data_IF_440748975581
#
_entry.id   IF_440748975581
#
_cell.length_a   1.000
_cell.length_b   1.000
_cell.length_c   1.000
_cell.angle_alpha   90.00
_cell.angle_beta   90.00
_cell.angle_gamma   90.00
#
_symmetry.space_group_name_H-M   'P 1'
#
loop_
_entity.id
_entity.type
_entity.pdbx_description
1 polymer ?
#
# COMPACT_ATOMS: atom_id res chain seq x y z
N UNK A 1 38.52 28.40 78.75
CA UNK A 1 38.86 28.50 80.01
C UNK A 1 39.20 26.83 79.82
N UNK A 2 40.38 25.99 79.48
CA UNK A 2 41.18 25.71 80.60
C UNK A 2 40.34 24.41 81.18
N UNK A 3 40.96 23.36 81.09
CA UNK A 3 42.00 22.50 81.33
C UNK A 3 41.77 21.09 81.98
N UNK A 4 42.46 19.90 81.27
CA UNK A 4 42.93 18.91 81.96
C UNK A 4 42.13 17.96 82.43
N UNK A 5 42.41 16.81 82.41
CA UNK A 5 43.19 16.18 83.07
C UNK A 5 43.09 14.11 81.94
N UNK A 6 43.84 13.55 81.14
CA UNK A 6 44.88 12.66 81.80
C UNK A 6 44.55 11.60 82.77
N UNK A 7 44.26 10.45 82.93
CA UNK A 7 45.20 9.75 82.01
C UNK A 7 45.02 7.66 81.90
N UNK A 8 45.53 6.48 81.23
CA UNK A 8 46.12 5.55 80.96
C UNK A 8 44.80 4.45 81.81
N UNK A 9 45.08 3.79 80.60
CA UNK A 9 45.30 2.28 80.55
C UNK A 9 45.24 1.62 79.76
N UNK A 10 46.74 0.79 79.48
CA UNK A 10 46.37 -0.15 78.01
C UNK A 10 46.17 -1.42 78.36
N UNK A 11 45.88 -2.05 77.06
CA UNK A 11 46.11 -3.45 76.89
C UNK A 11 45.53 -4.00 75.66
N UNK A 12 46.36 -4.02 74.54
CA UNK A 12 46.54 -4.96 73.28
C UNK A 12 45.49 -4.73 72.13
N UNK A 13 45.75 -3.95 71.09
CA UNK A 13 44.90 -3.95 69.95
C UNK A 13 45.44 -5.25 68.97
N UNK A 14 44.82 -5.78 68.09
CA UNK A 14 44.81 -6.88 67.71
C UNK A 14 45.10 -6.24 66.04
N UNK A 15 46.32 -6.06 65.14
CA UNK A 15 46.40 -5.89 64.11
C UNK A 15 45.88 -6.78 63.01
N UNK A 16 44.73 -6.14 62.26
CA UNK A 16 43.70 -6.63 61.85
C UNK A 16 44.12 -6.09 60.23
N UNK A 17 45.18 -6.90 59.41
CA UNK A 17 45.68 -5.94 58.23
C UNK A 17 44.48 -6.16 57.03
N UNK A 18 43.75 -5.32 57.22
CA UNK A 18 42.95 -4.88 56.02
C UNK A 18 43.32 -5.28 54.80
N UNK A 19 43.10 -5.90 53.99
CA UNK A 19 43.32 -6.06 52.42
C UNK A 19 42.30 -5.21 51.59
N UNK A 20 43.04 -4.06 51.19
CA UNK A 20 42.02 -3.40 50.14
C UNK A 20 41.42 -4.16 48.92
N UNK A 21 40.50 -4.63 49.30
CA UNK A 21 39.23 -4.99 47.96
C UNK A 21 38.75 -4.12 47.20
N UNK A 22 39.61 -3.32 46.13
CA UNK A 22 38.60 -2.57 44.95
C UNK A 22 37.85 -3.22 44.14
N UNK A 23 36.79 -2.34 44.35
CA UNK A 23 35.73 -3.27 43.09
C UNK A 23 35.89 -3.21 42.02
N UNK A 24 36.08 -4.15 41.09
CA UNK A 24 36.25 -4.24 39.47
C UNK A 24 34.88 -3.57 39.26
N UNK A 25 34.83 -2.42 39.17
CA UNK A 25 33.83 -1.89 37.94
C UNK A 25 34.70 -2.86 36.40
N UNK A 26 33.51 -3.64 36.10
CA UNK A 26 33.55 -3.81 34.71
C UNK A 26 33.32 -2.46 33.66
N UNK A 27 33.92 -1.71 33.61
CA UNK A 27 33.49 -0.55 32.42
C UNK A 27 33.69 -1.23 31.09
N UNK A 28 32.13 -1.29 30.47
CA UNK A 28 32.00 -2.14 29.65
C UNK A 28 32.39 -1.05 28.90
N UNK A 29 33.88 -0.94 27.91
CA UNK A 29 34.11 -0.37 27.47
C UNK A 29 33.12 0.16 25.91
N UNK A 30 33.15 1.31 25.87
CA UNK A 30 32.05 2.21 24.59
C UNK A 30 32.55 1.33 23.47
N UNK A 31 31.89 0.37 23.26
CA UNK A 31 31.66 -0.08 21.57
C UNK A 31 31.69 0.92 20.57
N UNK A 32 32.61 2.03 20.63
CA UNK A 32 32.64 2.74 19.35
C UNK A 32 32.88 2.60 17.70
N UNK A 33 31.44 1.94 17.40
CA UNK A 33 31.35 1.55 16.26
C UNK A 33 32.13 2.89 15.76
N UNK A 34 32.89 2.54 14.76
CA UNK A 34 34.03 3.69 14.06
C UNK A 34 33.32 4.74 12.82
N UNK A 35 32.97 5.44 12.89
CA UNK A 35 31.92 6.54 12.13
C UNK A 35 32.78 6.10 10.85
N UNK A 36 31.63 5.50 9.91
CA UNK A 36 32.01 4.80 8.86
C UNK A 36 32.69 6.05 7.57
N UNK A 37 34.46 5.74 7.35
CA UNK A 37 34.80 6.90 6.50
C UNK A 37 34.00 7.50 5.25
N UNK A 38 33.59 8.83 5.61
CA UNK A 38 32.78 9.27 4.35
C UNK A 38 32.99 9.47 2.82
N UNK A 39 35.12 9.59 2.80
CA UNK A 39 35.39 10.06 1.85
C UNK A 39 35.33 9.02 0.72
N UNK A 40 35.00 8.98 -0.33
CA UNK A 40 35.32 8.72 -1.84
C UNK A 40 36.65 7.20 -1.88
N UNK A 41 36.14 6.29 -1.44
CA UNK A 41 37.62 5.30 -1.99
C UNK A 41 38.40 5.67 -3.22
N UNK A 42 39.17 6.56 -3.45
CA UNK A 42 39.65 6.56 -5.06
C UNK A 42 40.26 5.76 -5.61
N UNK A 43 40.97 4.91 -5.07
CA UNK A 43 41.29 3.61 -6.22
C UNK A 43 39.88 2.92 -6.54
N UNK A 44 38.93 2.49 -6.25
CA UNK A 44 38.05 2.04 -6.68
C UNK A 44 37.13 3.16 -7.48
N UNK A 45 37.18 4.11 -7.27
CA UNK A 45 36.32 5.03 -8.09
C UNK A 45 37.32 5.38 -9.36
N UNK A 46 38.35 5.20 -9.62
CA UNK A 46 39.61 4.99 -10.53
C UNK A 46 39.28 3.69 -11.14
N UNK A 47 39.10 2.74 -10.61
CA UNK A 47 39.18 1.39 -11.23
C UNK A 47 37.96 1.39 -11.79
N UNK A 48 36.84 1.88 -11.15
CA UNK A 48 35.04 2.00 -12.28
C UNK A 48 35.61 2.47 -13.06
N UNK A 49 36.41 3.60 -13.36
CA UNK A 49 36.88 4.80 -14.18
C UNK A 49 37.67 4.12 -15.66
N UNK A 50 38.03 3.36 -15.16
CA UNK A 50 39.55 2.36 -16.29
C UNK A 50 38.42 1.38 -16.81
N UNK A 51 37.56 0.53 -16.24
CA UNK A 51 36.65 -0.69 -16.53
C UNK A 51 35.74 0.17 -17.39
N UNK A 52 35.05 1.43 -17.47
CA UNK A 52 34.61 2.12 -18.15
C UNK A 52 35.10 2.50 -19.31
N UNK A 53 36.17 3.01 -19.19
CA UNK A 53 36.89 3.36 -21.25
C UNK A 53 37.79 2.01 -21.36
N UNK A 54 38.03 0.62 -20.60
CA UNK A 54 37.96 -0.35 -21.57
C UNK A 54 36.89 -0.84 -22.29
N UNK A 55 36.09 -0.99 -21.97
CA UNK A 55 34.77 -1.19 -22.31
C UNK A 55 34.61 -0.23 -23.79
N UNK A 56 34.39 1.01 -23.30
CA UNK A 56 33.96 2.07 -24.36
C UNK A 56 34.92 1.63 -26.09
N UNK A 57 36.26 1.44 -25.65
CA UNK A 57 36.91 0.97 -26.15
C UNK A 57 36.97 -0.16 -27.05
N UNK A 58 36.94 -1.27 -26.48
CA UNK A 58 37.39 -2.45 -26.93
C UNK A 58 35.72 -3.32 -26.90
N UNK A 59 34.52 -3.10 -26.62
CA UNK A 59 33.19 -3.57 -26.91
C UNK A 59 33.13 -3.53 -28.67
N UNK A 60 32.21 -4.91 -28.64
CA UNK A 60 32.25 -4.85 -30.28
C UNK A 60 31.02 -3.78 -30.98
N UNK A 61 30.58 -3.14 -30.31
CA UNK A 61 29.94 -2.18 -30.32
C UNK A 61 29.60 -0.97 -29.54
N UNK A 62 29.47 0.37 -30.12
CA UNK A 62 29.20 1.50 -29.42
C UNK A 62 27.92 1.24 -28.09
N UNK A 63 28.98 1.90 -26.69
CA UNK A 63 27.97 2.07 -25.91
C UNK A 63 28.01 3.49 -25.55
N UNK A 64 26.87 4.10 -25.17
CA UNK A 64 26.85 5.27 -24.56
C UNK A 64 27.39 5.98 -22.85
N UNK A 65 27.76 6.65 -22.99
CA UNK A 65 28.20 6.83 -21.43
C UNK A 65 27.13 6.63 -20.05
N UNK A 66 25.90 7.30 -20.42
CA UNK A 66 24.96 7.51 -19.70
C UNK A 66 24.34 5.91 -19.23
N UNK A 67 24.30 5.56 -19.92
CA UNK A 67 24.41 3.83 -20.44
C UNK A 67 25.13 2.80 -19.43
N UNK A 68 26.48 3.46 -19.60
CA UNK A 68 27.52 3.04 -18.50
C UNK A 68 27.38 3.26 -16.75
N UNK A 69 27.41 4.12 -17.02
CA UNK A 69 26.77 5.26 -15.37
C UNK A 69 25.46 4.37 -14.61
N UNK A 70 24.29 4.43 -15.45
CA UNK A 70 23.32 3.54 -15.28
C UNK A 70 23.12 2.14 -14.96
N UNK A 71 24.03 1.54 -15.38
CA UNK A 71 24.23 -0.24 -15.59
C UNK A 71 25.16 -0.07 -14.35
N UNK A 72 26.27 0.34 -13.89
CA UNK A 72 26.91 0.54 -13.10
C UNK A 72 26.00 1.05 -11.51
N UNK A 73 25.36 1.86 -11.62
CA UNK A 73 24.66 2.36 -10.38
C UNK A 73 23.66 1.38 -9.94
N UNK A 74 22.72 0.96 -10.93
CA UNK A 74 21.94 -0.37 -10.71
C UNK A 74 22.47 -1.54 -10.16
N UNK A 75 23.79 -1.52 -11.36
CA UNK A 75 24.70 -3.02 -10.68
C UNK A 75 25.16 -2.87 -9.28
N UNK A 76 25.43 -1.84 -8.44
CA UNK A 76 25.74 -1.67 -6.96
C UNK A 76 24.48 -1.38 -6.22
N UNK A 77 23.55 -1.32 -6.44
CA UNK A 77 21.99 -1.51 -5.70
C UNK A 77 21.76 -2.71 -5.53
N UNK A 78 21.46 -3.38 -6.77
CA UNK A 78 20.73 -4.95 -6.87
C UNK A 78 21.36 -5.66 -5.71
N UNK A 79 23.12 -5.28 -5.50
CA UNK A 79 23.75 -6.53 -4.86
C UNK A 79 23.06 -5.67 -3.19
N UNK A 80 22.57 -4.73 -2.59
CA UNK A 80 21.97 -4.70 -1.34
C UNK A 80 20.64 -5.27 -1.27
N UNK A 81 20.20 -5.06 -1.97
CA UNK A 81 18.59 -5.73 -1.68
C UNK A 81 17.31 -5.35 -2.71
N UNK A 82 16.58 -5.96 -2.90
CA UNK A 82 15.62 -5.99 -4.43
C UNK A 82 14.57 -4.50 -4.48
N UNK A 83 14.85 -3.54 -3.46
CA UNK A 83 13.99 -2.88 -3.12
C UNK A 83 14.83 -1.32 -3.40
N UNK A 84 15.84 -1.60 -3.46
CA UNK A 84 16.93 -0.56 -3.36
C UNK A 84 17.44 -0.21 -4.99
N UNK A 85 17.03 1.00 -5.85
CA UNK A 85 16.76 1.19 -6.93
C UNK A 85 17.51 2.57 -7.99
N UNK A 86 18.16 2.64 -8.58
CA UNK A 86 18.22 3.51 -9.18
C UNK A 86 17.00 4.05 -10.33
N UNK A 87 16.46 5.27 -10.37
CA UNK A 87 15.15 5.57 -11.14
C UNK A 87 15.70 6.68 -11.75
N UNK A 88 15.95 6.57 -12.93
CA UNK A 88 16.31 7.88 -14.18
C UNK A 88 14.91 8.60 -14.04
N UNK A 89 15.02 9.54 -14.95
CA UNK A 89 14.07 10.50 -14.55
C UNK A 89 12.59 10.29 -15.28
N UNK A 90 12.29 9.56 -16.15
CA UNK A 90 11.63 8.76 -16.14
C UNK A 90 10.70 8.25 -15.75
N UNK A 91 11.86 7.17 -14.90
CA UNK A 91 10.84 6.08 -13.77
C UNK A 91 10.50 6.72 -12.37
N UNK A 92 12.00 7.87 -12.19
CA UNK A 92 11.70 8.63 -10.91
C UNK A 92 9.66 9.62 -11.38
N UNK A 93 9.88 10.61 -12.85
CA UNK A 93 8.24 10.71 -13.16
C UNK A 93 7.01 9.60 -13.01
N UNK A 94 7.49 8.64 -12.91
CA UNK A 94 6.37 7.62 -13.28
C UNK A 94 6.21 7.25 -11.83
N UNK A 95 7.18 7.01 -10.61
CA UNK A 95 6.63 6.75 -9.20
C UNK A 95 6.11 7.85 -8.72
N UNK A 96 6.35 9.25 -9.26
CA UNK A 96 5.75 10.66 -8.45
C UNK A 96 4.25 10.50 -8.83
N UNK A 97 3.66 10.10 -10.30
CA UNK A 97 2.17 9.46 -10.72
C UNK A 97 1.52 9.10 -10.09
N UNK A 98 2.19 7.61 -9.61
CA UNK A 98 1.75 6.15 -9.10
C UNK A 98 1.85 6.89 -7.44
N UNK A 99 2.46 7.59 -6.54
CA UNK A 99 2.52 8.26 -4.82
C UNK A 99 1.11 9.51 -5.12
N UNK A 100 1.06 10.59 -6.20
CA UNK A 100 0.31 11.14 -6.33
C UNK A 100 -1.07 11.08 -6.11
N UNK A 101 -0.99 9.80 -7.12
CA UNK A 101 -2.44 9.46 -7.76
C UNK A 101 -2.68 10.32 -9.01
N UNK A 102 -1.63 11.23 -9.22
CA UNK A 102 -1.76 12.64 -10.23
C UNK A 102 -1.20 12.78 -11.56
N UNK A 103 -1.75 12.81 -12.42
CA UNK A 103 -0.65 13.03 -13.69
C UNK A 103 -1.50 14.14 -14.74
N UNK A 104 -0.48 14.69 -15.56
CA UNK A 104 -0.63 15.47 -16.53
C UNK A 104 -1.21 14.93 -18.06
N UNK A 105 -2.28 14.43 -17.88
CA UNK A 105 -3.35 14.17 -18.97
C UNK A 105 -4.77 14.81 -19.44
N UNK A 106 -5.17 13.47 -19.90
CA UNK A 106 -6.40 13.88 -20.96
C UNK A 106 -7.59 12.96 -20.48
N UNK A 107 -6.88 12.03 -19.63
CA UNK A 107 -8.20 11.15 -18.88
C UNK A 107 -8.75 9.90 -19.61
N UNK A 108 -7.75 9.34 -20.08
CA UNK A 108 -8.39 8.58 -21.55
C UNK A 108 -7.65 6.74 -20.54
N UNK A 109 -8.59 6.12 -20.61
CA UNK A 109 -8.05 4.50 -20.52
C UNK A 109 -8.08 3.69 -22.12
N UNK A 110 -6.70 3.41 -22.52
CA UNK A 110 -6.38 3.32 -23.34
C UNK A 110 -6.08 1.69 -23.76
N UNK A 111 -6.03 0.95 -24.73
CA UNK A 111 -5.43 -0.28 -24.69
C UNK A 111 -4.94 -0.54 -26.57
N UNK A 112 -4.26 -1.49 -26.42
CA UNK A 112 -3.95 -1.94 -27.99
C UNK A 112 -5.01 -3.19 -28.62
N UNK A 113 -5.84 -2.88 -29.66
CA UNK A 113 -6.27 -3.79 -30.12
C UNK A 113 -5.92 -3.67 -31.68
N UNK A 114 -5.58 -5.25 -32.12
CA UNK A 114 -5.08 -5.15 -33.73
C UNK A 114 -4.15 -4.14 -33.55
N UNK A 115 -3.38 -4.22 -32.81
CA UNK A 115 -2.36 -3.19 -33.25
C UNK A 115 -2.58 -1.65 -33.16
N UNK A 116 -3.81 -1.03 -33.13
CA UNK A 116 -4.26 0.23 -33.15
C UNK A 116 -4.92 0.82 -31.71
N UNK A 117 -4.28 2.10 -30.97
CA UNK A 117 -4.64 2.41 -30.19
C UNK A 117 -6.11 3.05 -29.92
N UNK A 118 -6.71 2.30 -29.13
CA UNK A 118 -8.00 2.19 -28.75
C UNK A 118 -8.53 2.57 -27.54
N UNK A 119 -9.59 3.44 -27.13
CA UNK A 119 -10.14 3.97 -25.84
C UNK A 119 -10.66 2.87 -25.41
N UNK A 120 -10.55 2.59 -24.45
CA UNK A 120 -11.79 1.85 -23.49
C UNK A 120 -12.14 2.79 -22.76
N UNK A 121 -11.90 3.55 -22.53
CA UNK A 121 -13.05 4.59 -21.62
C UNK A 121 -12.29 6.09 -21.28
N UNK A 122 -13.25 6.98 -21.56
CA UNK A 122 -13.34 8.29 -20.88
C UNK A 122 -13.17 8.43 -19.14
N UNK A 123 -12.26 9.05 -19.01
CA UNK A 123 -12.58 9.23 -17.25
C UNK A 123 -13.48 10.58 -16.67
N UNK A 124 -14.40 10.11 -16.14
CA UNK A 124 -15.59 11.25 -15.57
C UNK A 124 -14.86 12.28 -15.64
N UNK A 125 -15.62 13.86 -15.69
CA UNK A 125 -14.94 15.13 -15.14
C UNK A 125 -13.34 15.41 -16.50
N UNK A 126 -12.66 14.47 -16.66
CA UNK A 126 -11.65 14.59 -17.34
C UNK A 126 -11.83 15.31 -18.46
N UNK A 127 -11.32 16.19 -19.31
CA UNK A 127 -10.46 16.99 -20.71
C UNK A 127 -11.38 15.99 -21.75
N UNK A 128 -11.23 14.57 -21.76
CA UNK A 128 -11.66 13.54 -22.44
C UNK A 128 -12.82 13.51 -22.75
N UNK A 129 -13.47 13.55 -21.44
CA UNK A 129 -14.44 13.02 -21.22
C UNK A 129 -15.45 14.61 -21.89
N UNK A 130 -15.77 15.49 -21.09
CA UNK A 130 -15.58 16.92 -21.67
C UNK A 130 -15.57 16.91 -23.13
N UNK A 131 -14.98 16.50 -24.17
CA UNK A 131 -14.58 16.87 -25.09
C UNK A 131 -15.70 15.98 -26.27
N UNK A 132 -16.24 14.60 -25.24
CA UNK A 132 -17.27 13.88 -25.99
C UNK A 132 -16.82 12.39 -26.38
N UNK A 133 -15.52 12.41 -26.38
CA UNK A 133 -14.27 11.16 -26.27
C UNK A 133 -15.66 10.04 -25.60
N UNK A 134 -15.11 8.76 -26.88
CA UNK A 134 -15.97 7.83 -26.35
C UNK A 134 -15.24 6.33 -26.11
N UNK A 135 -16.04 5.16 -25.38
CA UNK A 135 -15.41 3.81 -25.59
C UNK A 135 -15.18 3.21 -27.02
N UNK A 136 -14.29 2.48 -27.84
CA UNK A 136 -14.17 2.22 -28.66
C UNK A 136 -13.39 3.42 -30.17
N UNK A 137 -13.54 4.63 -29.32
CA UNK A 137 -12.31 5.22 -30.43
C UNK A 137 -11.32 5.00 -30.39
N UNK A 138 -11.09 4.89 -31.68
CA UNK A 138 -9.59 4.24 -32.10
C UNK A 138 -8.71 6.27 -32.78
N UNK A 139 -7.49 5.80 -31.49
CA UNK A 139 -6.52 7.17 -31.86
C UNK A 139 -5.78 6.74 -32.67
N UNK A 140 -5.82 7.76 -34.38
CA UNK A 140 -4.71 7.51 -35.23
C UNK A 140 -3.50 8.35 -35.30
N UNK A 141 -3.13 9.56 -34.72
CA UNK A 141 -2.53 10.15 -34.85
C UNK A 141 -2.38 11.55 -32.87
N UNK A 142 -1.54 11.79 -32.69
CA UNK A 142 -1.47 12.70 -31.38
C UNK A 142 -0.62 13.96 -32.09
N UNK A 143 -0.88 15.23 -32.04
CA UNK A 143 -0.60 16.07 -33.18
C UNK A 143 -0.26 15.95 -34.12
N UNK A 144 0.81 16.06 -34.53
CA UNK A 144 1.35 15.05 -36.19
C UNK A 144 2.25 13.79 -35.78
N UNK A 145 1.99 13.39 -35.17
CA UNK A 145 2.62 11.96 -34.84
C UNK A 145 1.33 10.81 -35.36
N UNK A 146 1.80 10.16 -35.77
CA UNK A 146 1.27 8.53 -36.56
C UNK A 146 1.31 7.46 -35.18
N UNK A 147 0.38 6.79 -35.14
CA UNK A 147 0.26 5.80 -33.80
C UNK A 147 0.28 4.24 -34.43
N UNK A 148 -0.09 4.33 -35.65
CA UNK A 148 0.19 2.84 -36.40
C UNK A 148 1.90 2.22 -36.32
N UNK A 149 2.00 1.44 -35.95
CA UNK A 149 3.22 0.44 -35.33
C UNK A 149 4.10 1.01 -33.73
N UNK A 150 3.48 1.91 -33.10
CA UNK A 150 3.94 2.14 -32.17
C UNK A 150 3.58 1.56 -30.93
N UNK A 151 4.28 1.27 -29.78
CA UNK A 151 4.19 0.41 -28.73
C UNK A 151 3.19 1.65 -27.77
N UNK A 152 1.96 0.76 -27.40
CA UNK A 152 1.38 1.86 -26.44
C UNK A 152 2.09 2.63 -25.67
N UNK A 153 3.05 2.18 -24.84
CA UNK A 153 3.69 3.09 -23.94
C UNK A 153 3.89 4.59 -23.99
N UNK A 154 4.70 4.41 -26.04
CA UNK A 154 4.78 5.74 -26.22
C UNK A 154 4.09 6.59 -26.49
N UNK A 155 2.82 5.88 -27.24
CA UNK A 155 1.56 6.23 -27.58
C UNK A 155 0.95 7.10 -26.46
N UNK A 156 0.79 6.61 -25.10
CA UNK A 156 0.35 7.42 -24.07
C UNK A 156 1.55 7.96 -23.52
N UNK A 157 2.84 8.33 -23.53
CA UNK A 157 3.62 9.21 -23.47
C UNK A 157 3.65 10.83 -24.33
N UNK A 158 3.02 10.26 -25.44
CA UNK A 158 2.65 11.40 -26.38
C UNK A 158 1.19 11.95 -25.80
N UNK A 159 0.36 11.43 -25.45
CA UNK A 159 -0.82 12.09 -25.01
C UNK A 159 -0.65 12.65 -23.34
N UNK A 160 0.33 12.46 -22.59
CA UNK A 160 0.72 13.37 -21.25
C UNK A 160 1.57 14.44 -21.85
N UNK A 161 1.22 15.23 -20.63
CA UNK A 161 2.57 16.42 -20.51
C UNK A 161 1.74 17.58 -19.53
N UNK A 162 2.11 18.40 -19.36
CA UNK A 162 2.06 19.72 -18.28
C UNK A 162 0.70 19.93 -18.26
N UNK A 163 0.07 20.06 -17.44
CA UNK A 163 -1.50 20.57 -17.26
C UNK A 163 -1.00 22.48 -17.70
N UNK A 164 -2.17 22.41 -18.88
CA UNK A 164 -2.38 23.82 -19.31
C UNK A 164 -2.31 23.89 -21.26
N UNK A 165 -1.66 22.74 -21.30
CA UNK A 165 -0.76 22.29 -22.79
C UNK A 165 -1.68 21.94 -23.35
N UNK A 166 -1.91 22.05 -24.40
CA UNK A 166 -2.62 21.54 -26.00
C UNK A 166 -2.05 20.10 -26.70
N UNK A 167 -3.33 19.21 -26.78
CA UNK A 167 -2.80 18.13 -28.06
C UNK A 167 -4.25 18.22 -28.54
N UNK A 168 -3.92 17.49 -29.73
CA UNK A 168 -5.16 17.08 -30.83
C UNK A 168 -4.95 16.06 -30.90
N UNK A 169 -6.03 14.84 -31.04
CA UNK A 169 -5.97 13.97 -31.33
C UNK A 169 -6.50 13.50 -32.29
N UNK A 170 -6.51 12.41 -33.46
CA UNK A 170 -6.86 12.47 -35.00
C UNK A 170 -7.56 10.89 -34.05
N UNK A 171 -9.09 10.99 -34.61
CA UNK A 171 -9.74 10.06 -33.92
C UNK A 171 -10.35 9.19 -35.00
N UNK A 172 -11.05 7.93 -34.89
CA UNK A 172 -11.73 7.28 -35.49
C UNK A 172 -12.79 6.51 -34.96
N UNK A 173 -14.06 7.11 -34.96
CA UNK A 173 -15.10 6.40 -34.40
C UNK A 173 -15.86 4.99 -35.20
N UNK A 174 -16.32 4.02 -34.54
CA UNK A 174 -17.12 3.20 -35.06
C UNK A 174 -18.19 3.83 -36.03
N UNK A 175 -18.56 3.77 -37.11
CA UNK A 175 -19.41 4.24 -37.75
C UNK A 175 -19.67 5.65 -38.13
N UNK A 176 -18.85 6.10 -38.11
CA UNK A 176 -18.01 7.38 -38.74
C UNK A 176 -17.67 7.40 -40.27
N UNK A 177 -18.01 7.97 -41.03
CA UNK A 177 -17.19 7.88 -42.36
C UNK A 177 -16.15 8.87 -42.50
N UNK A 178 -15.71 9.43 -42.03
CA UNK A 178 -13.97 9.71 -42.08
C UNK A 178 -13.58 10.12 -40.43
N UNK A 179 -12.20 10.33 -40.13
CA UNK A 179 -11.76 10.68 -38.87
C UNK A 179 -12.04 11.90 -38.55
N UNK A 180 -12.26 12.34 -37.18
CA UNK A 180 -12.13 13.99 -36.99
C UNK A 180 -11.11 14.30 -35.42
N UNK A 181 -10.74 15.48 -35.37
CA UNK A 181 -10.01 15.26 -34.30
C UNK A 181 -10.35 16.09 -32.99
N UNK A 182 -9.91 15.89 -32.04
CA UNK A 182 -10.35 16.26 -31.03
C UNK A 182 -9.01 17.40 -30.21
N UNK A 183 -9.45 18.68 -29.94
CA UNK A 183 -8.39 19.80 -29.63
C UNK A 183 -8.33 19.56 -28.17
N UNK A 184 -7.82 19.06 -27.06
CA UNK A 184 -7.81 18.83 -25.70
C UNK A 184 -6.80 19.79 -25.46
N UNK A 185 -7.38 20.10 -23.77
CA UNK A 185 -6.06 20.79 -23.06
C UNK A 185 -6.04 19.93 -21.64
N UNK A 186 -4.25 19.74 -21.53
CA UNK A 186 -4.07 18.51 -20.81
C UNK A 186 -4.66 19.42 -18.92
N UNK A 187 -5.12 18.12 -18.03
CA UNK A 187 -5.34 18.98 -16.93
C UNK A 187 -4.54 17.87 -16.21
N UNK A 188 -4.38 18.31 -15.23
CA UNK A 188 -4.66 17.34 -13.33
C UNK A 188 -5.16 15.92 -13.77
N UNK A 189 -5.62 14.74 -13.91
CA UNK A 189 -6.19 13.89 -13.51
C UNK A 189 -5.80 12.83 -12.71
N UNK A 190 -6.99 12.64 -11.87
CA UNK A 190 -7.42 11.66 -10.72
C UNK A 190 -7.68 9.96 -11.13
N UNK A 191 -6.61 9.20 -10.17
CA UNK A 191 -6.90 7.57 -10.68
C UNK A 191 -7.58 7.59 -9.34
N UNK A 192 -8.71 7.10 -9.26
CA UNK A 192 -9.18 6.55 -8.12
C UNK A 192 -8.84 5.37 -7.41
N UNK A 193 -8.20 5.82 -6.50
CA UNK A 193 -7.39 4.29 -5.68
C UNK A 193 -8.44 3.84 -4.49
N UNK A 194 -9.58 4.54 -3.84
CA UNK A 194 -10.62 3.89 -3.23
C UNK A 194 -12.07 4.03 -4.21
N UNK A 195 -12.51 2.69 -3.33
CA UNK A 195 -13.79 2.42 -4.38
C UNK A 195 -14.75 1.78 -3.08
N UNK A 196 -16.01 2.25 -3.15
CA UNK A 196 -16.87 1.58 -2.55
C UNK A 196 -18.42 1.08 -2.46
N UNK A 197 -19.47 0.31 -2.22
CA UNK A 197 -20.32 0.31 -2.27
C UNK A 197 -21.31 -0.55 -0.89
N UNK A 198 -22.53 -1.00 -0.95
CA UNK A 198 -23.29 -1.21 -0.23
C UNK A 198 -23.41 -2.52 -0.80
N UNK A 199 -22.85 -3.33 -0.20
CA UNK A 199 -23.07 -4.69 -0.67
C UNK A 199 -24.76 -5.26 -0.18
N UNK A 200 -24.75 -5.00 1.17
CA UNK A 200 -26.17 -5.05 1.80
C UNK A 200 -26.44 -4.01 2.57
N UNK A 201 -27.43 -4.08 3.16
CA UNK A 201 -27.94 -2.93 4.03
C UNK A 201 -27.65 -2.81 5.23
N UNK A 202 -26.98 -1.71 5.46
CA UNK A 202 -26.51 -1.63 6.67
C UNK A 202 -24.58 -1.77 6.68
N UNK A 203 -24.18 -3.05 5.44
CA UNK A 203 -22.64 -2.75 5.90
C UNK A 203 -22.09 -3.05 4.28
N UNK A 204 -20.91 -1.82 4.85
CA UNK A 204 -20.12 -1.22 4.02
C UNK A 204 -19.04 -2.17 3.37
N UNK A 205 -18.72 -2.00 2.10
CA UNK A 205 -17.43 -2.07 1.31
C UNK A 205 -16.91 -1.24 0.71
N UNK A 206 -15.52 -1.05 0.97
CA UNK A 206 -14.29 -0.04 0.74
C UNK A 206 -13.47 -1.17 0.66
N UNK A 207 -12.52 -0.73 -0.78
CA UNK A 207 -11.45 -0.99 -1.09
C UNK A 207 -10.48 -0.11 -1.82
N UNK A 208 -9.01 -0.38 -0.74
CA UNK A 208 -8.01 0.74 -1.64
C UNK A 208 -7.26 0.16 -2.25
N UNK A 209 -6.99 0.45 -3.67
CA UNK A 209 -6.10 -0.45 -4.69
C UNK A 209 -4.80 -0.50 -4.73
N UNK A 210 -4.12 1.03 -3.78
CA UNK A 210 -2.98 1.40 -3.82
C UNK A 210 -3.06 2.48 -2.63
N UNK A 211 -1.75 2.87 -2.11
CA UNK A 211 -1.95 3.88 -0.98
C UNK A 211 -1.04 5.05 -1.76
N UNK A 212 -2.17 6.35 -2.30
CA UNK A 212 -1.35 7.32 -2.60
C UNK A 212 -1.85 8.89 -1.69
N UNK A 213 -0.84 9.71 -1.97
CA UNK A 213 -1.41 11.52 -0.99
C UNK A 213 -2.74 11.69 -0.73
N UNK A 214 -3.60 10.95 -1.76
CA UNK A 214 -5.33 11.41 -1.84
C UNK A 214 -6.26 10.45 -0.80
N UNK A 215 -5.44 9.31 -0.67
CA UNK A 215 -6.13 7.59 -0.46
C UNK A 215 -6.85 7.97 0.78
N UNK A 216 -6.41 8.88 2.25
CA UNK A 216 -7.07 8.50 3.78
C UNK A 216 -8.28 9.59 2.87
N UNK A 217 -8.29 11.32 2.56
CA UNK A 217 -9.54 11.51 2.27
C UNK A 217 -10.50 11.10 1.11
N UNK A 218 -9.83 10.47 0.34
CA UNK A 218 -10.95 9.41 -0.27
C UNK A 218 -11.89 8.22 0.51
N UNK A 219 -10.95 7.80 1.52
CA UNK A 219 -11.39 7.13 2.16
C UNK A 219 -12.42 7.53 3.37
N UNK A 220 -12.30 8.71 3.72
CA UNK A 220 -13.24 10.00 4.37
C UNK A 220 -14.67 9.70 3.62
N UNK A 221 -14.26 10.21 2.38
CA UNK A 221 -15.36 10.73 1.69
C UNK A 221 -16.42 9.28 1.16
N UNK A 222 -15.57 8.51 0.92
CA UNK A 222 -16.69 7.05 0.94
C UNK A 222 -17.24 6.32 1.17
N UNK A 223 -16.56 6.78 2.81
CA UNK A 223 -17.35 6.54 4.75
C UNK A 223 -18.25 7.20 4.03
N UNK A 224 -18.48 8.83 4.39
CA UNK A 224 -19.32 9.40 4.18
C UNK A 224 -20.57 9.46 3.16
N UNK A 225 -20.15 9.16 1.89
CA UNK A 225 -20.96 8.75 0.83
C UNK A 225 -22.33 7.29 1.23
N UNK A 226 -21.08 6.77 1.72
CA UNK A 226 -21.84 4.73 2.21
C UNK A 226 -23.04 5.50 3.18
N UNK A 227 -22.76 5.72 4.14
CA UNK A 227 -23.85 6.38 5.14
C UNK A 227 -24.88 7.28 4.92
N UNK A 228 -24.33 7.87 4.20
CA UNK A 228 -25.64 8.83 3.50
C UNK A 228 -26.74 7.73 2.51
N UNK A 229 -25.72 7.08 1.49
CA UNK A 229 -26.49 6.28 1.04
C UNK A 229 -27.43 5.19 1.86
N UNK A 230 -26.70 4.48 2.83
CA UNK A 230 -27.58 3.79 3.78
C UNK A 230 -28.61 4.81 4.54
N UNK A 231 -28.43 5.92 4.60
CA UNK A 231 -29.39 6.18 5.50
C UNK A 231 -29.34 6.14 6.86
N UNK A 232 -28.01 6.22 7.64
CA UNK A 232 -27.89 6.43 8.86
C UNK A 232 -26.44 5.23 8.73
N UNK A 233 -25.91 5.43 10.15
CA UNK A 233 -24.65 4.61 10.27
C UNK A 233 -24.74 2.82 9.89
N UNK A 234 -23.31 2.79 9.93
CA UNK A 234 -22.70 1.78 8.85
C UNK A 234 -23.07 0.23 9.98
N UNK A 235 -23.92 -0.62 10.14
CA UNK A 235 -23.62 -1.46 10.78
C UNK A 235 -22.48 -2.69 10.81
N UNK A 236 -21.33 -2.21 10.36
CA UNK A 236 -20.11 -2.78 10.11
C UNK A 236 -19.34 -2.52 8.30
N UNK A 237 -18.09 -2.60 8.47
CA UNK A 237 -17.15 -2.49 7.89
C UNK A 237 -16.21 -3.42 7.03
N UNK A 238 -16.05 -3.48 5.67
CA UNK A 238 -15.01 -4.59 4.92
C UNK A 238 -14.27 -3.83 4.45
N UNK A 239 -13.04 -3.65 4.80
CA UNK A 239 -11.66 -3.06 3.87
C UNK A 239 -11.07 -4.18 3.13
N UNK A 240 -11.07 -3.95 2.31
CA UNK A 240 -10.26 -4.97 1.24
C UNK A 240 -9.13 -4.77 1.07
N UNK A 241 -8.07 -4.87 1.46
CA UNK A 241 -6.41 -4.34 0.86
C UNK A 241 -6.35 -6.11 -0.01
N UNK A 242 -6.93 -6.61 -0.42
CA UNK A 242 -5.93 -7.79 -1.56
C UNK A 242 -5.71 -7.08 -2.58
N UNK A 243 -4.64 -7.65 -3.14
CA UNK A 243 -3.86 -7.61 -4.34
C UNK A 243 -3.30 -5.36 -4.52
N UNK A 244 -3.65 -5.54 -3.06
CA UNK A 244 -2.65 -3.93 -3.06
C UNK A 244 -0.74 -3.50 -2.76
N UNK A 245 -0.06 -3.63 -3.33
CA UNK A 245 1.02 -3.49 -3.25
C UNK A 245 1.49 -2.61 -2.07
N UNK A 246 0.50 -1.56 -1.30
CA UNK A 246 1.08 -0.97 -0.89
C UNK A 246 1.46 0.54 -0.82
N UNK A 247 2.23 1.19 -1.20
CA UNK A 247 2.28 2.86 -1.64
C UNK A 247 2.92 3.79 -0.47
N UNK A 248 2.75 4.85 -0.50
CA UNK A 248 2.70 5.77 0.81
C UNK A 248 2.55 5.37 2.36
N UNK A 249 3.76 5.31 3.29
CA UNK A 249 3.76 5.08 4.36
C UNK A 249 2.11 6.38 5.34
N UNK A 250 2.73 7.31 5.23
CA UNK A 250 2.05 8.58 5.99
C UNK A 250 0.56 8.54 5.81
N UNK A 251 0.39 7.74 3.95
CA UNK A 251 -1.17 7.52 3.64
C UNK A 251 -1.79 6.57 4.43
N UNK A 252 -1.09 5.01 4.54
CA UNK A 252 -1.27 3.89 5.22
C UNK A 252 -1.54 4.35 6.82
N UNK A 253 -0.67 5.25 7.70
CA UNK A 253 -0.86 5.84 8.66
C UNK A 253 -1.98 6.31 9.14
N UNK A 254 -2.87 7.58 7.89
CA UNK A 254 -3.68 8.46 8.11
C UNK A 254 -4.51 7.80 8.25
N UNK A 255 -4.67 6.44 7.12
CA UNK A 255 -5.69 5.37 6.88
C UNK A 255 -6.11 4.74 7.77
N UNK A 256 -4.87 4.30 8.73
CA UNK A 256 -5.03 3.16 10.31
C UNK A 256 -5.57 4.29 11.53
N UNK A 257 -4.74 5.28 11.10
CA UNK A 257 -5.32 6.46 12.15
C UNK A 257 -7.06 6.46 12.32
N UNK A 258 -7.24 7.05 11.03
CA UNK A 258 -8.96 6.98 10.77
C UNK A 258 -9.59 5.83 11.76
N UNK A 259 -9.24 4.47 11.66
CA UNK A 259 -10.08 3.60 12.49
C UNK A 259 -9.45 3.46 14.09
N UNK A 260 -8.56 4.14 13.96
CA UNK A 260 -8.20 3.65 15.79
C UNK A 260 -8.16 5.16 16.67
N UNK A 261 -8.32 4.44 18.09
CA UNK A 261 -8.71 5.68 18.86
C UNK A 261 -6.88 6.25 19.47
N UNK A 262 -6.15 5.29 20.05
CA UNK A 262 -5.23 5.26 20.23
C UNK A 262 -4.06 4.37 20.35
N UNK A 263 -2.70 4.18 20.29
CA UNK A 263 -1.50 3.11 20.42
C UNK A 263 -0.57 3.62 19.35
N UNK A 264 0.37 2.06 19.71
CA UNK A 264 1.12 2.64 17.66
C UNK A 264 0.47 2.18 16.69
N UNK A 265 0.62 3.07 15.79
CA UNK A 265 0.09 2.41 14.39
C UNK A 265 1.43 1.50 13.37
N UNK A 266 2.75 2.13 13.86
CA UNK A 266 4.07 1.90 13.05
C UNK A 266 5.05 2.12 13.50
N UNK A 267 6.59 1.40 13.82
CA UNK A 267 7.81 1.53 14.18
C UNK A 267 8.58 1.38 12.82
N UNK A 268 9.60 2.65 13.08
CA UNK A 268 10.60 1.82 11.99
C UNK A 268 11.93 2.11 12.59
N UNK A 269 13.06 1.25 12.17
CA UNK A 269 13.99 0.98 13.25
C UNK A 269 15.71 0.95 11.64
N UNK A 270 16.44 2.05 11.61
CA UNK A 270 17.25 2.34 10.73
C UNK A 270 18.55 2.34 11.25
N UNK A 271 19.47 2.28 10.20
CA UNK A 271 21.04 2.73 10.53
C UNK A 271 20.99 3.72 11.16
N UNK A 272 20.71 5.28 10.25
CA UNK A 272 20.70 6.20 10.73
C UNK A 272 19.58 6.81 11.87
N UNK A 273 19.91 7.70 12.58
CA UNK A 273 19.07 8.45 13.77
C UNK A 273 17.47 8.87 13.18
N UNK A 274 17.39 9.40 11.61
CA UNK A 274 16.31 10.14 11.29
C UNK A 274 15.53 9.07 10.95
N UNK A 275 16.09 7.88 10.51
CA UNK A 275 15.58 6.62 9.80
C UNK A 275 14.31 5.57 10.94
N UNK A 276 14.67 6.54 12.15
CA UNK A 276 13.95 5.71 13.00
C UNK A 276 12.62 6.66 13.64
N UNK A 277 11.98 5.95 13.68
CA UNK A 277 10.09 6.70 13.98
C UNK A 277 9.10 5.55 14.80
N UNK A 278 8.69 6.39 14.91
CA UNK A 278 7.00 5.75 15.79
C UNK A 278 5.82 6.54 15.73
N UNK A 279 4.97 5.83 15.02
CA UNK A 279 3.75 6.60 14.74
C UNK A 279 2.59 6.33 15.61
N UNK A 280 1.52 6.89 15.95
CA UNK A 280 1.04 6.79 16.95
C UNK A 280 -0.40 7.10 16.42
N UNK A 281 -1.91 6.58 16.96
CA UNK A 281 -3.11 6.99 16.41
C UNK A 281 -3.19 8.05 17.41
N UNK A 282 -4.15 8.83 16.59
CA UNK A 282 -5.04 9.95 17.40
C UNK A 282 -6.18 9.67 18.10
N UNK A 283 -7.03 10.22 18.66
CA UNK A 283 -8.09 9.96 19.15
C UNK A 283 -10.04 10.37 18.29
N UNK A 284 -10.40 9.20 17.49
CA UNK A 284 -11.63 9.21 16.86
C UNK A 284 -11.01 7.91 15.77
N UNK A 285 -12.50 6.79 16.20
CA UNK A 285 -12.53 5.75 15.15
C UNK A 285 -13.80 6.18 14.20
N UNK A 286 -13.68 6.60 13.16
CA UNK A 286 -15.12 7.15 12.21
C UNK A 286 -15.94 5.92 12.09
N UNK A 287 -15.54 5.24 12.33
CA UNK A 287 -16.53 3.87 12.62
C UNK A 287 -17.58 3.48 13.95
N UNK A 288 -16.91 4.74 14.72
CA UNK A 288 -17.40 4.45 16.03
C UNK A 288 -17.81 3.31 16.65
N UNK A 289 -17.13 2.75 16.96
CA UNK A 289 -16.99 1.05 17.28
C UNK A 289 -17.49 0.36 16.22
N UNK A 290 -18.61 0.74 15.21
CA UNK A 290 -19.05 -0.63 14.17
C UNK A 290 -17.66 -1.46 13.90
N UNK A 291 -18.31 -3.06 14.27
CA UNK A 291 -17.68 -4.06 13.80
C UNK A 291 -16.44 -4.12 12.29
N UNK A 292 -15.49 -4.29 12.16
CA UNK A 292 -14.50 -4.70 10.99
C UNK A 292 -14.26 -5.37 10.70
N UNK A 293 -14.17 -5.94 9.21
CA UNK A 293 -12.94 -7.19 8.68
C UNK A 293 -12.28 -6.75 7.90
N UNK A 294 -11.18 -7.17 7.78
CA UNK A 294 -9.97 -6.90 6.43
C UNK A 294 -9.61 -7.67 5.92
N UNK A 295 -9.88 -7.82 4.43
CA UNK A 295 -9.96 -8.69 3.26
C UNK A 295 -8.04 -8.63 3.43
N UNK A 296 -7.26 -9.76 3.47
CA UNK A 296 -5.94 -9.54 2.43
C UNK A 296 -5.71 -10.73 2.04
N UNK A 297 -4.63 -10.88 0.80
CA UNK A 297 -4.07 -11.84 0.50
C UNK A 297 -2.75 -11.85 0.21
N UNK A 298 -1.66 -12.75 -0.63
CA UNK A 298 -0.31 -12.70 -0.80
C UNK A 298 -0.46 -10.94 -1.75
N UNK A 299 -0.79 -10.74 -2.58
CA UNK A 299 -0.95 -9.50 -2.99
C UNK A 299 -1.02 -8.12 -2.42
N UNK A 300 -1.31 -8.08 -1.01
CA UNK A 300 -1.20 -7.24 -0.07
C UNK A 300 0.33 -7.35 0.57
N UNK A 301 0.54 -6.11 0.77
CA UNK A 301 1.99 -5.73 0.53
C UNK A 301 2.34 -4.62 1.55
N UNK A 302 3.60 -3.96 2.06
CA UNK A 302 4.24 -2.86 2.59
C UNK A 302 2.96 -2.07 3.35
N UNK A 303 2.63 -0.99 2.99
CA UNK A 303 2.01 -0.12 3.72
C UNK A 303 0.41 -0.57 4.16
N UNK A 304 0.13 -1.37 3.07
CA UNK A 304 -1.43 -2.30 3.21
C UNK A 304 -0.95 -3.57 4.80
N UNK A 305 0.28 -3.87 4.66
CA UNK A 305 0.18 -4.95 5.47
C UNK A 305 0.45 -3.83 6.81
N UNK A 306 1.05 -2.46 6.32
CA UNK A 306 1.25 -1.68 8.11
C UNK A 306 -0.32 -1.35 8.63
N UNK A 307 -1.26 -1.05 7.59
CA UNK A 307 -2.52 -0.82 8.10
C UNK A 307 -3.51 -2.52 8.28
N UNK A 308 -3.12 -3.49 7.74
CA UNK A 308 -3.32 -4.53 8.76
C UNK A 308 -2.99 -5.09 9.45
N UNK A 309 -1.74 -4.74 10.37
CA UNK A 309 -0.86 -5.31 11.04
C UNK A 309 -1.67 -4.16 12.47
N UNK A 310 -1.46 -2.77 11.94
CA UNK A 310 -2.38 -1.74 13.35
C UNK A 310 -3.59 -2.37 13.65
N UNK A 311 -4.65 -2.47 12.48
CA UNK A 311 -5.79 -2.72 12.87
C UNK A 311 -6.00 -4.06 13.80
N UNK A 312 -5.20 -4.80 13.40
CA UNK A 312 -5.03 -6.06 14.10
C UNK A 312 -4.52 -6.12 15.69
N UNK A 313 -3.57 -5.35 16.16
CA UNK A 313 -2.64 -6.15 16.67
C UNK A 313 -3.34 -4.71 17.98
N UNK A 314 -4.20 -3.69 17.40
CA UNK A 314 -4.58 -2.69 18.06
C UNK A 314 -5.91 -3.87 18.65
N UNK A 315 -6.54 -4.74 18.15
CA UNK A 315 -7.49 -5.54 18.24
C UNK A 315 -8.89 -5.15 17.64
N UNK A 316 -9.14 -3.65 16.60
CA UNK A 316 -10.04 -3.00 15.61
C UNK A 316 -10.42 -4.02 15.15
N UNK A 317 -10.06 -4.64 13.83
CA UNK A 317 -10.67 -5.59 12.69
C UNK A 317 -10.01 -7.22 13.35
N UNK A 318 -11.12 -7.95 12.51
CA UNK A 318 -10.67 -9.02 12.68
C UNK A 318 -9.65 -9.22 10.87
N UNK A 319 -8.94 -9.45 10.92
CA UNK A 319 -7.75 -10.22 9.64
C UNK A 319 -8.59 -11.39 8.97
N UNK A 320 -8.89 -11.32 7.50
CA UNK A 320 -9.54 -12.76 7.07
C UNK A 320 -8.63 -12.60 5.31
N UNK A 321 -8.38 -14.22 4.94
CA UNK A 321 -8.17 -14.13 3.65
C UNK A 321 -6.76 -15.00 3.94
N UNK A 322 -5.70 -14.66 3.08
CA UNK A 322 -4.52 -15.13 3.26
C UNK A 322 -3.16 -14.73 3.76
N UNK A 323 -2.02 -15.37 3.81
CA UNK A 323 -1.09 -14.70 4.77
C UNK A 323 -0.55 -13.66 3.81
N UNK A 324 -0.01 -12.51 3.50
CA UNK A 324 0.15 -11.31 2.81
C UNK A 324 1.88 -11.85 2.64
N UNK A 325 1.87 -10.52 1.75
CA UNK A 325 3.43 -10.17 0.96
C UNK A 325 4.83 -10.89 1.97
N UNK A 326 4.92 -9.79 3.21
CA UNK A 326 5.91 -9.80 4.19
C UNK A 326 7.01 -8.90 3.62
N UNK A 327 6.47 -7.73 3.27
CA UNK A 327 7.22 -6.93 2.85
C UNK A 327 7.89 -5.73 3.98
N UNK A 328 8.35 -5.77 4.79
CA UNK A 328 8.88 -5.05 6.26
C UNK A 328 10.07 -3.66 5.65
N UNK A 329 10.15 -3.53 4.76
CA UNK A 329 11.00 -2.34 4.29
C UNK A 329 10.54 -1.40 4.27
N UNK A 330 11.15 -0.38 4.79
CA UNK A 330 10.87 1.11 4.39
C UNK A 330 11.72 1.59 2.67
N UNK A 331 11.77 2.25 2.11
CA UNK A 331 12.12 3.07 1.01
C UNK A 331 12.57 4.64 1.28
N UNK A 332 13.31 5.00 1.19
CA UNK A 332 13.72 6.50 1.29
C UNK A 332 13.36 6.68 -0.37
N UNK A 333 12.99 7.61 -1.08
CA UNK A 333 13.07 8.34 -2.28
C UNK A 333 14.04 9.47 -2.36
N UNK A 334 15.49 9.47 -2.84
CA UNK A 334 16.13 10.85 -2.54
C UNK A 334 16.22 11.16 -4.06
N UNK A 335 15.92 12.22 -4.37
CA UNK A 335 15.82 13.09 -5.69
C UNK A 335 17.62 13.51 -5.77
N UNK A 336 18.00 13.17 -7.15
CA UNK A 336 19.40 13.52 -7.42
C UNK A 336 19.42 14.75 -7.79
N UNK A 337 20.52 15.39 -7.86
CA UNK A 337 20.63 17.19 -8.48
C UNK A 337 20.35 16.75 -10.21
N UNK A 338 21.48 16.03 -11.06
CA UNK A 338 20.92 15.40 -12.52
C UNK A 338 19.56 15.56 -12.97
N UNK A 339 18.31 15.01 -11.79
CA UNK A 339 17.43 14.58 -11.87
C UNK A 339 17.24 13.44 -11.69
N UNK A 340 16.53 12.77 -11.98
CA UNK A 340 15.91 10.94 -11.53
C UNK A 340 15.98 11.00 -9.99
N UNK A 341 16.05 10.26 -9.17
CA UNK A 341 16.08 9.57 -8.10
C UNK A 341 17.15 8.11 -7.51
N UNK A 342 17.37 8.07 -6.21
CA UNK A 342 18.00 6.77 -5.73
C UNK A 342 16.57 6.59 -4.42
N UNK A 343 16.06 5.25 -4.74
CA UNK A 343 15.06 4.53 -3.98
C UNK A 343 15.78 4.20 -2.94
N UNK A 344 16.38 3.87 -1.92
CA UNK A 344 17.02 3.14 -0.80
C UNK A 344 16.45 2.80 0.28
N UNK A 345 16.62 1.17 0.79
CA UNK A 345 15.90 0.53 1.67
C UNK A 345 16.65 1.33 2.83
N UNK A 346 16.47 2.40 4.04
CA UNK A 346 16.42 2.97 4.80
C UNK A 346 16.36 2.52 6.54
N UNK A 347 15.01 1.98 6.20
CA UNK A 347 14.84 0.80 7.80
C UNK A 347 13.91 -0.15 7.46
N UNK A 348 14.07 -0.84 8.47
CA UNK A 348 12.78 -1.63 8.97
C UNK A 348 11.85 -1.69 9.82
N UNK A 349 10.24 -1.68 9.38
CA UNK A 349 9.68 -1.33 10.14
C UNK A 349 8.61 -2.87 11.09
N UNK A 350 8.08 -1.92 11.73
CA UNK A 350 7.40 -3.25 13.09
C UNK A 350 6.09 -3.21 13.09
N UNK A 351 5.21 -3.71 13.62
CA UNK A 351 3.62 -3.44 13.43
C UNK A 351 3.99 -3.58 15.34
N UNK A 352 2.21 -2.87 16.10
CA UNK A 352 2.07 -2.48 17.36
C UNK A 352 3.30 -3.53 18.13
N UNK A 353 2.56 -5.08 18.28
CA UNK A 353 3.39 -5.77 18.60
C UNK A 353 5.05 -6.39 18.63
N UNK A 354 5.53 -5.32 17.67
CA UNK A 354 7.18 -5.28 18.09
C UNK A 354 7.64 -6.43 16.79
N UNK A 355 6.86 -7.28 15.94
CA UNK A 355 6.90 -8.28 15.22
C UNK A 355 7.37 -7.55 14.28
N UNK A 356 8.73 -7.51 13.15
CA UNK A 356 9.03 -7.84 11.98
C UNK A 356 8.11 -8.37 11.13
N UNK A 357 7.72 -7.61 9.83
CA UNK A 357 6.48 -8.73 9.38
C UNK A 357 7.70 -8.89 7.68
N UNK A 358 8.91 -8.43 7.88
CA UNK A 358 10.20 -8.98 6.61
C UNK A 358 10.26 -10.15 6.44
N UNK A 359 9.69 -11.01 5.54
CA UNK A 359 9.91 -12.06 4.99
C UNK A 359 8.65 -13.34 5.46
N UNK A 360 8.01 -12.62 6.46
CA UNK A 360 6.63 -13.40 6.99
C UNK A 360 5.26 -12.95 6.77
N UNK A 361 5.20 -11.64 7.17
CA UNK A 361 3.46 -11.03 6.19
C UNK A 361 2.91 -10.71 7.40
N UNK A 362 1.54 -10.45 7.51
CA UNK A 362 0.18 -10.56 8.27
C UNK A 362 -0.16 -12.21 8.18
N UNK A 363 -0.40 -12.73 9.44
CA UNK A 363 -1.06 -14.14 9.59
C UNK A 363 -2.83 -13.74 9.49
N UNK A 364 -3.65 -13.92 8.39
CA UNK A 364 -5.14 -13.68 8.77
C UNK A 364 -4.85 -14.14 10.39
N UNK A 365 -6.39 -13.58 10.92
CA UNK A 365 -6.82 -14.32 12.03
C UNK A 365 -7.94 -15.59 11.28
N UNK A 366 -8.63 -15.09 10.39
CA UNK A 366 -9.54 -16.11 9.44
C UNK A 366 -9.17 -16.60 8.50
N UNK A 367 -8.31 -17.41 8.33
CA UNK A 367 -7.77 -18.39 7.13
C UNK A 367 -9.19 -18.75 5.83
N UNK A 368 -9.57 -17.65 4.54
CA UNK A 368 -9.99 -18.08 3.92
C UNK A 368 -9.26 -18.26 2.19
N UNK A 369 -9.00 -19.56 1.89
CA UNK A 369 -8.25 -19.17 0.47
C UNK A 369 -9.29 -18.77 -0.28
N UNK A 370 -8.54 -18.13 -1.92
CA UNK A 370 -9.56 -17.92 -3.11
C UNK A 370 -10.13 -19.43 -3.73
N UNK A 371 -10.78 -18.93 -3.33
CA UNK A 371 -11.94 -20.20 -4.29
C UNK A 371 -12.77 -20.05 -5.05
N UNK A 372 -13.40 -20.86 -6.42
CA UNK A 372 -14.28 -20.20 -7.76
C UNK A 372 -15.21 -21.57 -6.80
N UNK A 373 -15.94 -21.03 -6.47
CA UNK A 373 -17.42 -21.52 -6.21
C UNK A 373 -18.16 -22.24 -7.29
N UNK A 374 -17.94 -23.24 -7.74
CA UNK A 374 -18.91 -23.89 -8.96
C UNK A 374 -20.08 -24.58 -8.32
N UNK A 375 -21.46 -23.87 -7.94
CA UNK A 375 -22.43 -24.76 -7.00
C UNK A 375 -23.73 -25.03 -8.06
N UNK A 376 -23.38 -26.57 -7.65
CA UNK A 376 -24.38 -27.54 -8.37
C UNK A 376 -25.56 -26.58 -7.60
N UNK A 377 -26.37 -26.65 -8.76
CA UNK A 377 -27.68 -26.03 -8.05
C UNK A 377 -28.21 -26.72 -7.06
N UNK A 378 -28.27 -26.31 -6.04
CA UNK A 378 -28.79 -27.10 -4.85
C UNK A 378 -30.12 -27.32 -5.38
N UNK A 379 -30.47 -28.81 -4.81
CA UNK A 379 -32.01 -29.60 -5.19
C UNK A 379 -32.58 -29.09 -3.88
N UNK A 380 -33.86 -28.82 -4.06
CA UNK A 380 -35.03 -28.26 -2.56
C UNK A 380 -34.65 -29.72 -2.63
N UNK A 381 -33.81 -30.05 -1.01
CA UNK A 381 -34.13 -30.83 -0.23
C UNK A 381 -36.08 -30.86 0.40
N UNK A 382 -36.42 -32.14 0.55
CA UNK A 382 -36.80 -32.84 1.49
C UNK A 382 -37.15 -31.97 2.71
N UNK A 383 -38.15 -30.68 2.78
CA UNK A 383 -37.83 -30.61 4.48
C UNK A 383 -39.31 -30.82 4.81
N UNK A 384 -39.18 -31.17 6.29
CA UNK A 384 -40.53 -31.50 6.68
C UNK A 384 -41.88 -30.48 6.55
N UNK A 385 -41.39 -29.22 6.44
CA UNK A 385 -42.67 -28.30 5.72
C UNK A 385 -42.80 -28.89 3.92
N UNK A 386 -41.98 -29.52 3.23
CA UNK A 386 -42.51 -30.08 2.34
C UNK A 386 -42.79 -31.48 1.89
N UNK A 387 -43.27 -31.82 3.32
CA UNK A 387 -43.78 -33.38 3.42
C UNK A 387 -44.86 -33.28 3.28
N UNK A 388 -45.91 -34.07 2.66
CA UNK A 388 -47.50 -34.33 2.49
C UNK A 388 -48.02 -35.06 4.27
N UNK A 389 -48.81 -33.82 4.47
CA UNK A 389 -49.19 -34.02 5.93
C UNK A 389 -48.48 -33.72 7.13
N UNK A 390 -47.41 -33.06 7.08
CA UNK A 390 -46.71 -32.06 8.15
C UNK A 390 -47.20 -31.56 8.79
N UNK A 391 -47.26 -31.35 10.32
CA UNK A 391 -47.74 -30.74 11.57
C UNK A 391 -47.49 -29.35 11.06
N UNK A 392 -48.77 -28.43 11.26
CA UNK A 392 -48.21 -27.43 10.99
C UNK A 392 -47.95 -26.46 12.64
N UNK A 393 -47.19 -25.76 12.54
CA UNK A 393 -46.77 -24.98 14.16
C UNK A 393 -47.47 -23.42 14.00
N UNK A 394 -48.16 -23.23 15.44
CA UNK A 394 -49.07 -22.17 15.76
C UNK A 394 -48.34 -20.72 15.39
N UNK A 395 -46.81 -20.62 15.76
CA UNK A 395 -46.23 -19.23 15.47
C UNK A 395 -45.86 -19.43 13.73
N UNK A 396 -45.70 -17.69 13.78
CA UNK A 396 -45.37 -17.40 12.27
C UNK A 396 -44.13 -17.75 11.75
N UNK A 397 -43.80 -18.95 11.08
CA UNK A 397 -42.76 -19.18 10.50
C UNK A 397 -41.70 -18.03 10.61
N UNK A 398 -40.55 -18.01 11.13
CA UNK A 398 -40.24 -16.82 10.73
C UNK A 398 -39.44 -16.95 9.02
N UNK A 399 -39.84 -15.72 8.12
CA UNK A 399 -39.23 -15.89 6.85
C UNK A 399 -37.29 -16.08 7.25
N UNK A 400 -36.87 -17.05 6.22
CA UNK A 400 -35.89 -17.23 6.28
C UNK A 400 -34.69 -16.11 5.19
N UNK A 401 -33.84 -15.31 6.41
CA UNK A 401 -33.59 -13.79 6.13
C UNK A 401 -33.34 -13.58 4.67
N UNK A 402 -33.03 -12.84 3.76
CA UNK A 402 -32.70 -12.34 2.73
C UNK A 402 -32.43 -13.26 1.68
N UNK A 403 -32.21 -12.20 0.87
CA UNK A 403 -32.32 -12.66 -1.08
C UNK A 403 -31.39 -13.65 -1.23
N UNK A 404 -31.14 -15.11 -0.68
CA UNK A 404 -30.74 -16.26 -1.22
C UNK A 404 -29.94 -15.79 -2.22
N UNK A 405 -30.82 -15.84 -3.31
CA UNK A 405 -29.71 -15.32 -4.63
C UNK A 405 -28.52 -14.48 -4.97
N UNK A 406 -28.94 -13.19 -4.09
CA UNK A 406 -27.59 -12.79 -4.40
C UNK A 406 -26.13 -13.32 -3.52
N UNK A 407 -26.56 -13.75 -2.47
CA UNK A 407 -25.65 -14.03 -1.42
C UNK A 407 -25.05 -15.62 -2.24
N UNK A 408 -25.84 -15.84 -2.75
CA UNK A 408 -25.37 -17.35 -3.57
C UNK A 408 -24.09 -17.04 -4.71
N UNK A 409 -24.88 -15.73 -5.49
CA UNK A 409 -24.01 -14.94 -6.52
C UNK A 409 -22.87 -14.62 -5.92
N UNK A 410 -22.87 -13.78 -5.41
CA UNK A 410 -21.56 -13.15 -4.36
C UNK A 410 -20.77 -14.27 -3.55
N UNK A 411 -21.01 -15.37 -3.47
CA UNK A 411 -20.38 -16.59 -2.93
C UNK A 411 -19.72 -16.95 -4.36
N UNK A 412 -19.98 -17.47 -5.60
CA UNK A 412 -19.54 -17.66 -6.61
C UNK A 412 -19.06 -16.85 -6.92
N UNK A 413 -18.85 -15.49 -7.08
CA UNK A 413 -18.08 -14.43 -7.71
C UNK A 413 -16.86 -13.63 -6.75
N UNK A 414 -16.60 -13.76 -5.42
CA UNK A 414 -16.04 -12.94 -4.42
C UNK A 414 -16.66 -13.98 -2.94
N UNK A 415 -15.94 -15.42 -3.34
CA UNK A 415 -16.61 -16.05 -1.57
C UNK A 415 -15.54 -15.50 -0.50
N UNK A 416 -14.48 -15.10 -0.78
CA UNK A 416 -13.84 -14.42 0.80
C UNK A 416 -14.47 -12.93 1.15
N UNK A 417 -15.31 -12.37 0.21
CA UNK A 417 -15.98 -11.21 0.70
C UNK A 417 -17.72 -11.58 1.25
N UNK A 418 -17.98 -12.60 0.90
CA UNK A 418 -19.12 -13.38 0.97
C UNK A 418 -18.81 -13.74 2.41
N UNK A 419 -17.42 -14.66 2.91
CA UNK A 419 -17.50 -14.89 4.00
C UNK A 419 -16.97 -13.94 5.57
N UNK A 420 -16.24 -12.76 4.89
CA UNK A 420 -16.27 -11.85 5.39
C UNK A 420 -17.33 -10.91 6.57
N UNK A 421 -18.57 -10.81 4.62
CA UNK A 421 -19.60 -10.23 5.44
C UNK A 421 -20.45 -11.38 6.28
N UNK A 422 -20.31 -12.82 6.29
CA UNK A 422 -20.98 -13.49 7.14
C UNK A 422 -20.54 -13.42 8.21
N UNK A 423 -18.80 -13.18 9.16
CA UNK A 423 -17.88 -12.78 9.63
C UNK A 423 -18.41 -11.56 10.52
N UNK A 424 -18.46 -10.38 9.63
CA UNK A 424 -19.01 -8.98 10.00
C UNK A 424 -20.43 -8.92 10.46
N UNK A 425 -21.47 -10.23 10.08
CA UNK A 425 -23.03 -9.93 10.65
C UNK A 425 -22.45 -10.86 12.06
N UNK A 426 -21.66 -11.36 12.21
CA UNK A 426 -21.87 -12.19 13.28
C UNK A 426 -20.96 -11.34 14.41
N UNK A 427 -20.62 -10.44 14.22
CA UNK A 427 -19.80 -9.70 15.01
C UNK A 427 -20.23 -8.50 15.24
N UNK A 428 -21.43 -8.20 14.61
CA UNK A 428 -22.49 -7.41 14.81
C UNK A 428 -23.38 -7.62 15.76
N UNK A 429 -24.06 -8.98 15.80
CA UNK A 429 -25.20 -9.36 16.40
C UNK A 429 -24.18 -9.82 17.77
N UNK A 430 -23.05 -10.36 18.23
CA UNK A 430 -22.42 -10.52 19.17
C UNK A 430 -22.24 -9.72 19.93
N UNK A 431 -21.68 -8.63 19.09
CA UNK A 431 -20.90 -7.12 19.76
C UNK A 431 -22.71 -6.46 20.04
N UNK A 432 -24.09 -6.54 19.88
CA UNK A 432 -25.19 -5.93 20.09
C UNK A 432 -25.80 -6.54 21.63
N UNK A 433 -25.19 -6.59 22.46
CA UNK A 433 -25.97 -6.59 23.75
C UNK A 433 -25.35 -5.99 24.71
#
# INVERSE_FOLDING_TARGET
>A
MLVHFSKSAFWTAVLVLALGATPFAFAAAPTTVPAATTALPWQQVKLLADVMQLVKQDYVAPVDDTTLINSAIRGMLAGLDPHSDYLDKSEFQQLQIITTDRFGGLGLEVTQQDGAVTVVSPIDGTPAAKAGMQSGDVILRVNNTALDGMPLDQAVALMRGQPGTTVTLLVLRRGASKPFSFTLTRAEVHLTSVRSRLPQPGYGYLRISQFSEDTADGVRDALQALVKQNHGALKGLVLDLRNNPGGLLDAAVDVSDDFLNSGVIVSARGRAPESNFLRHATPGDILNGAPMVVLVNAGTASAAEITAGALKDDHRALILGTRTFGKGSVQTVIPLPEGGALKLTTSLYYTPSGHSIQAEGIIPDIVVPEFKLNAPAVAEGLTEANLEGHFANNAPVAEAPGNLRADEQLAQQDFQLYEALNVLKGLTIAGGN
#
